data_IF_839333639778
#
_entry.id   IF_839333639778
#
_cell.length_a   1.000
_cell.length_b   1.000
_cell.length_c   1.000
_cell.angle_alpha   90.00
_cell.angle_beta   90.00
_cell.angle_gamma   90.00
#
_symmetry.space_group_name_H-M   'P 1'
#
loop_
_entity.id
_entity.type
_entity.pdbx_description
1 polymer ?
#
# COMPACT_ATOMS: atom_id res chain seq x y z
N UNK A 1 40.14 12.05 34.74
CA UNK A 1 39.46 12.90 34.10
C UNK A 1 39.27 11.58 32.42
N UNK A 2 40.42 11.73 31.69
CA UNK A 2 39.70 11.31 30.65
C UNK A 2 39.41 10.26 30.45
N UNK A 3 40.03 9.13 31.11
CA UNK A 3 39.10 7.56 30.93
C UNK A 3 38.11 7.84 31.63
N UNK A 4 37.29 8.14 32.37
CA UNK A 4 35.60 8.25 32.02
C UNK A 4 34.90 8.69 31.52
N UNK A 5 35.64 9.65 30.49
CA UNK A 5 34.66 10.36 29.59
C UNK A 5 34.48 9.26 28.14
N UNK A 6 36.37 8.46 27.73
CA UNK A 6 36.29 7.57 27.34
C UNK A 6 35.17 6.46 27.19
N UNK A 7 34.82 6.09 28.72
CA UNK A 7 34.64 4.92 28.53
C UNK A 7 32.81 4.84 28.67
N UNK A 8 32.23 5.92 29.29
CA UNK A 8 31.06 6.76 28.82
C UNK A 8 30.95 6.64 27.21
N UNK A 9 31.55 7.20 26.18
CA UNK A 9 31.34 7.50 25.11
C UNK A 9 31.28 6.04 24.42
N UNK A 10 32.04 5.34 24.53
CA UNK A 10 32.27 3.88 24.22
C UNK A 10 30.27 3.36 24.51
N UNK A 11 30.21 3.04 25.60
CA UNK A 11 28.82 2.66 26.53
C UNK A 11 27.47 3.90 25.40
N UNK A 12 27.82 4.99 24.74
CA UNK A 12 26.78 5.39 24.50
C UNK A 12 26.70 5.23 22.97
N UNK A 13 27.68 4.83 22.69
CA UNK A 13 28.27 4.60 20.84
C UNK A 13 27.37 3.04 20.97
N UNK A 14 28.10 2.07 22.09
CA UNK A 14 27.22 0.71 22.03
C UNK A 14 26.11 0.60 21.49
N UNK A 15 25.04 1.53 22.75
CA UNK A 15 23.64 1.17 22.96
C UNK A 15 23.05 1.78 22.12
N UNK A 16 23.92 3.24 20.86
CA UNK A 16 23.34 3.43 19.85
C UNK A 16 23.14 2.17 18.51
N UNK A 17 24.36 1.90 18.38
CA UNK A 17 24.89 0.56 17.67
C UNK A 17 23.28 -0.62 17.76
N UNK A 18 23.20 -0.64 19.20
CA UNK A 18 22.61 -2.03 19.25
C UNK A 18 21.18 -1.38 19.38
N UNK A 19 20.55 -0.23 19.43
CA UNK A 19 19.12 0.16 18.87
C UNK A 19 19.04 0.30 17.43
N UNK A 20 20.31 0.68 16.81
CA UNK A 20 20.06 0.27 15.31
C UNK A 20 19.48 -1.38 14.91
N UNK A 21 20.51 -2.11 15.04
CA UNK A 21 20.45 -3.30 14.87
C UNK A 21 19.04 -3.69 15.02
N UNK A 22 18.38 -3.25 16.64
CA UNK A 22 17.06 -4.04 16.81
C UNK A 22 16.01 -3.47 15.63
N UNK A 23 16.32 -2.10 15.47
CA UNK A 23 15.72 -1.23 14.61
C UNK A 23 15.57 -1.86 13.35
N UNK A 24 16.63 -2.06 12.84
CA UNK A 24 17.03 -2.81 11.45
C UNK A 24 15.90 -4.18 11.41
N UNK A 25 16.45 -4.83 12.56
CA UNK A 25 16.00 -6.40 12.84
C UNK A 25 14.41 -6.38 12.53
N UNK A 26 13.40 -5.52 13.06
CA UNK A 26 11.73 -5.01 13.37
C UNK A 26 11.41 -4.77 11.86
N UNK A 27 12.29 -4.09 11.09
CA UNK A 27 11.81 -3.94 10.01
C UNK A 27 12.12 -4.98 8.86
N UNK A 28 13.24 -5.87 8.74
CA UNK A 28 13.08 -6.67 8.03
C UNK A 28 12.47 -7.40 8.17
N UNK A 29 11.37 -8.00 9.44
CA UNK A 29 11.19 -9.01 9.69
C UNK A 29 10.03 -8.63 9.28
N UNK A 30 9.17 -7.13 8.87
CA UNK A 30 7.90 -6.97 8.75
C UNK A 30 7.81 -6.64 7.22
N UNK A 31 9.07 -6.15 6.34
CA UNK A 31 8.77 -6.09 5.09
C UNK A 31 9.25 -7.96 4.39
N UNK A 32 9.52 -8.79 4.98
CA UNK A 32 9.34 -10.41 4.96
C UNK A 32 8.10 -10.99 5.07
N UNK A 33 7.33 -10.81 5.55
CA UNK A 33 5.66 -11.03 5.96
C UNK A 33 5.01 -10.49 5.14
N UNK A 34 5.46 -9.06 4.53
CA UNK A 34 4.63 -8.53 3.65
C UNK A 34 4.91 -9.26 1.92
N UNK A 35 5.99 -9.74 1.68
CA UNK A 35 6.27 -10.31 0.65
C UNK A 35 5.82 -11.53 0.39
N UNK A 36 5.71 -12.58 1.64
CA UNK A 36 5.45 -13.79 1.84
C UNK A 36 3.84 -13.84 1.31
N UNK A 37 3.19 -12.62 2.08
CA UNK A 37 1.68 -12.34 1.31
C UNK A 37 1.34 -12.38 0.52
N UNK A 38 2.51 -11.41 -0.52
CA UNK A 38 2.20 -10.91 -1.73
C UNK A 38 2.22 -12.36 -2.74
N UNK A 39 3.17 -13.58 -2.68
CA UNK A 39 3.51 -14.76 -3.24
C UNK A 39 2.14 -15.23 -3.20
N UNK A 40 1.47 -15.67 -1.64
CA UNK A 40 0.74 -16.55 -0.95
C UNK A 40 -0.54 -15.79 -2.07
N UNK A 41 -1.11 -14.72 -2.04
CA UNK A 41 -1.81 -13.97 -2.69
C UNK A 41 -2.21 -13.67 -4.11
N UNK A 42 -1.13 -14.02 -4.66
CA UNK A 42 -0.74 -14.12 -6.08
C UNK A 42 -1.39 -15.75 -6.67
N UNK A 43 -0.63 -16.27 -5.70
CA UNK A 43 -0.82 -18.02 -6.19
C UNK A 43 -2.53 -18.22 -5.70
N UNK A 44 -3.31 -17.73 -4.67
CA UNK A 44 -4.58 -17.97 -4.27
C UNK A 44 -5.49 -17.27 -5.74
N UNK A 45 -5.27 -16.17 -6.04
CA UNK A 45 -5.63 -15.50 -7.06
C UNK A 45 -5.63 -16.37 -8.57
N UNK A 46 -4.85 -16.86 -8.98
CA UNK A 46 -4.13 -17.70 -10.14
C UNK A 46 -5.66 -19.24 -9.72
N UNK A 47 -5.57 -19.57 -8.84
CA UNK A 47 -6.34 -20.59 -8.20
C UNK A 47 -7.96 -20.29 -8.08
N UNK A 48 -7.99 -18.87 -8.67
CA UNK A 48 -9.78 -17.82 -8.45
C UNK A 48 -9.91 -18.21 -6.96
N UNK A 49 -9.08 -18.09 -5.79
CA UNK A 49 -9.57 -18.37 -4.39
C UNK A 49 -9.26 -16.71 -3.68
N UNK A 50 -10.16 -15.84 -4.78
CA UNK A 50 -10.18 -14.58 -4.19
C UNK A 50 -10.52 -13.91 -2.92
N UNK A 51 -11.33 -14.52 -2.11
CA UNK A 51 -11.19 -14.29 -0.59
C UNK A 51 -10.58 -14.06 0.05
N UNK A 52 -9.36 -15.53 -0.33
CA UNK A 52 -7.99 -15.65 0.29
C UNK A 52 -7.12 -14.44 -0.30
N UNK A 53 -7.16 -14.72 -1.23
CA UNK A 53 -5.91 -13.63 -2.19
C UNK A 53 -6.05 -11.66 -1.48
N UNK A 54 -7.50 -11.84 -1.19
CA UNK A 54 -7.57 -10.23 -0.99
C UNK A 54 -7.37 -9.96 0.66
N UNK A 55 -8.05 -11.00 1.58
CA UNK A 55 -7.42 -11.34 2.87
C UNK A 55 -6.23 -11.08 3.06
N UNK A 56 -4.91 -11.67 2.33
CA UNK A 56 -3.68 -11.61 2.36
C UNK A 56 -3.43 -10.02 1.69
N UNK A 57 -4.03 -9.74 1.24
CA UNK A 57 -3.56 -8.34 0.57
C UNK A 57 -3.42 -7.39 1.54
N UNK A 58 -5.03 -7.60 2.14
CA UNK A 58 -5.26 -6.44 3.15
C UNK A 58 -4.23 -6.49 5.05
N UNK A 59 -3.61 -8.02 5.19
CA UNK A 59 -3.16 -8.11 5.56
C UNK A 59 -1.19 -7.36 5.45
N UNK A 60 -0.96 -7.75 3.77
CA UNK A 60 0.27 -6.54 3.83
C UNK A 60 -0.01 -5.20 3.87
N UNK A 61 -1.25 -4.62 3.50
CA UNK A 61 -1.49 -3.02 3.70
C UNK A 61 -1.41 -3.02 4.89
N UNK A 62 -1.96 -3.85 6.10
CA UNK A 62 -1.83 -3.55 7.50
C UNK A 62 -0.36 -3.33 7.93
N UNK A 63 0.59 -4.14 7.65
CA UNK A 63 1.56 -3.81 7.73
C UNK A 63 2.26 -2.55 7.01
N UNK A 64 2.30 -2.61 5.83
CA UNK A 64 2.63 -1.77 4.77
C UNK A 64 1.63 -0.81 4.37
N UNK A 65 1.48 0.46 5.11
CA UNK A 65 -0.25 0.77 4.30
C UNK A 65 0.38 1.65 3.18
N UNK A 66 1.57 1.79 2.68
CA UNK A 66 2.50 2.45 1.66
C UNK A 66 2.77 1.82 0.67
N UNK A 67 2.23 0.61 0.53
CA UNK A 67 2.50 -0.77 -0.33
C UNK A 67 1.64 -0.41 -1.86
N UNK A 68 1.54 0.52 -2.67
CA UNK A 68 0.97 0.56 -3.94
C UNK A 68 0.41 -0.69 -4.81
N UNK A 69 1.43 -1.80 -4.97
CA UNK A 69 1.44 -2.60 -5.14
C UNK A 69 0.54 -3.65 -4.47
N UNK A 70 0.46 -3.88 -3.34
CA UNK A 70 -1.00 -4.48 -2.43
C UNK A 70 -2.12 -3.52 -2.91
N UNK A 71 -2.14 -2.31 -2.46
CA UNK A 71 -3.32 -1.48 -3.07
C UNK A 71 -3.89 -2.29 -4.57
N UNK A 72 -2.81 -1.94 -5.43
CA UNK A 72 -3.88 -2.12 -6.17
C UNK A 72 -3.95 -3.65 -6.79
N UNK A 73 -3.13 -4.38 -5.87
CA UNK A 73 -3.75 -6.49 -5.99
C UNK A 73 -4.76 -6.57 -5.34
N UNK A 74 -5.32 -5.69 -4.13
CA UNK A 74 -6.74 -5.24 -3.80
C UNK A 74 -7.67 -5.03 -4.68
N UNK A 75 -7.82 -3.98 -5.70
CA UNK A 75 -8.30 -3.76 -6.48
C UNK A 75 -8.73 -4.94 -7.55
N UNK A 76 -7.58 -5.57 -7.97
CA UNK A 76 -7.79 -6.90 -8.96
C UNK A 76 -9.03 -7.65 -8.32
N UNK A 77 -8.08 -7.81 -6.98
CA UNK A 77 -9.51 -9.27 -6.04
C UNK A 77 -10.98 -8.53 -5.83
N UNK A 78 -11.21 -7.31 -5.80
CA UNK A 78 -12.39 -6.75 -5.56
C UNK A 78 -12.90 -6.66 -7.11
N UNK A 79 -11.94 -6.56 -7.98
CA UNK A 79 -13.11 -6.49 -9.66
C UNK A 79 -13.48 -8.12 -9.69
N UNK A 80 -12.92 -8.65 -9.07
CA UNK A 80 -12.71 -10.44 -9.60
C UNK A 80 -14.25 -10.79 -8.98
N UNK A 81 -14.24 -9.95 -7.78
CA UNK A 81 -15.47 -10.42 -7.26
C UNK A 81 -17.09 -9.74 -7.31
N UNK A 82 -16.61 -8.96 -8.32
CA UNK A 82 -17.77 -7.49 -8.53
C UNK A 82 -17.61 -6.70 -8.08
N UNK A 83 -16.94 -6.36 -7.39
CA UNK A 83 -16.61 -5.36 -5.97
C UNK A 83 -16.43 -4.47 -5.85
N UNK A 84 -16.93 -3.39 -7.48
CA UNK A 84 -16.54 -2.01 -7.80
C UNK A 84 -15.87 -0.97 -7.15
N UNK A 85 -16.92 -0.56 -6.25
CA UNK A 85 -17.02 0.33 -5.27
C UNK A 85 -16.12 0.30 -4.51
N UNK A 86 -14.95 -0.87 -3.82
CA UNK A 86 -14.28 -1.22 -3.36
C UNK A 86 -12.84 -1.05 -4.38
N UNK A 87 -13.12 -1.79 -5.06
CA UNK A 87 -11.96 -1.83 -6.32
C UNK A 87 -11.32 -0.46 -6.75
N UNK A 88 -12.50 0.66 -7.30
CA UNK A 88 -11.85 1.84 -7.34
C UNK A 88 -11.30 2.59 -6.13
N UNK A 89 -11.82 2.20 -5.14
CA UNK A 89 -10.69 2.75 -3.84
C UNK A 89 -9.51 2.66 -3.42
N UNK A 90 -9.32 1.35 -4.12
CA UNK A 90 -7.94 0.55 -4.05
C UNK A 90 -7.18 0.61 -4.96
N UNK A 91 -7.87 0.70 -6.01
CA UNK A 91 -6.90 1.28 -7.39
C UNK A 91 -6.35 3.13 -6.73
N UNK A 92 -7.34 3.98 -6.64
CA UNK A 92 -7.20 5.35 -6.09
C UNK A 92 -6.16 5.11 -5.51
N UNK A 93 -5.92 4.70 -4.20
CA UNK A 93 -4.93 4.43 -3.27
C UNK A 93 -3.37 4.31 -4.07
N UNK A 94 -3.83 2.99 -4.73
CA UNK A 94 -1.90 2.64 -5.37
C UNK A 94 -1.38 4.20 -6.28
N UNK A 95 -2.89 4.65 -7.19
CA UNK A 95 -2.21 5.85 -7.49
C UNK A 95 -1.86 7.36 -7.16
N UNK A 96 -2.68 7.65 -5.89
CA UNK A 96 -2.04 8.46 -4.89
C UNK A 96 -0.42 8.24 -4.31
N UNK A 97 -0.34 6.98 -4.13
CA UNK A 97 1.31 6.52 -3.42
C UNK A 97 2.08 6.28 -4.59
N UNK A 98 1.43 6.13 -5.81
CA UNK A 98 2.99 6.19 -7.01
C UNK A 98 2.47 6.36 -8.14
N UNK A 99 1.90 8.41 -8.13
CA UNK A 99 1.53 8.72 -9.13
C UNK A 99 2.17 8.66 -10.63
N UNK A 100 3.34 8.20 -10.64
CA UNK A 100 4.03 7.90 -11.85
C UNK A 100 3.95 6.79 -12.78
N UNK A 101 3.16 5.78 -11.49
CA UNK A 101 2.67 4.15 -12.20
C UNK A 101 1.88 4.67 -13.39
N UNK A 102 2.08 4.75 -14.98
CA UNK A 102 1.15 4.34 -15.77
C UNK A 102 0.06 2.92 -15.44
N UNK A 103 0.65 2.46 -15.02
CA UNK A 103 0.13 0.88 -14.61
C UNK A 103 -1.31 1.07 -13.46
N UNK A 104 -1.14 1.44 -12.69
CA UNK A 104 -2.03 1.80 -11.35
C UNK A 104 -3.05 2.52 -12.12
N UNK A 105 -2.87 3.53 -13.00
CA UNK A 105 -3.36 4.95 -13.67
C UNK A 105 -4.43 4.14 -14.46
N UNK A 106 -4.23 3.01 -15.61
CA UNK A 106 -4.76 2.86 -16.31
C UNK A 106 -5.99 1.79 -15.74
N UNK A 107 -5.37 0.74 -14.32
CA UNK A 107 -6.26 0.18 -13.72
C UNK A 107 -7.63 0.99 -13.20
N UNK A 108 -7.14 2.00 -12.23
CA UNK A 108 -7.99 3.06 -11.67
C UNK A 108 -8.96 3.35 -12.92
N UNK A 109 -8.73 4.17 -13.91
CA UNK A 109 -9.55 4.94 -14.96
C UNK A 109 -10.18 3.57 -15.27
N UNK A 110 -10.16 2.37 -15.85
CA UNK A 110 -10.66 1.80 -16.53
C UNK A 110 -11.84 1.12 -14.85
N UNK A 111 -11.48 0.87 -14.02
CA UNK A 111 -12.71 0.46 -13.18
C UNK A 111 -13.40 1.66 -12.75
N UNK A 112 -13.08 2.97 -12.82
CA UNK A 112 -13.85 4.24 -13.13
C UNK A 112 -14.81 4.15 -14.09
N UNK A 113 -14.51 4.09 -14.90
CA UNK A 113 -15.45 3.89 -16.16
C UNK A 113 -16.63 2.61 -16.06
N UNK A 114 -16.17 1.67 -15.62
CA UNK A 114 -16.60 0.54 -15.27
C UNK A 114 -18.24 0.84 -14.15
N UNK A 115 -17.94 1.60 -12.84
CA UNK A 115 -18.50 1.66 -12.00
C UNK A 115 -19.37 2.76 -12.51
N UNK A 116 -19.15 3.60 -13.44
CA UNK A 116 -19.71 5.06 -14.00
C UNK A 116 -20.58 4.68 -15.11
N UNK A 117 -20.12 3.81 -15.64
CA UNK A 117 -21.77 2.79 -16.70
C UNK A 117 -22.26 1.86 -15.71
N UNK A 118 -22.17 1.12 -14.84
CA UNK A 118 -23.07 0.39 -13.75
C UNK A 118 -24.18 1.52 -12.82
N UNK A 119 -23.98 2.78 -12.93
CA UNK A 119 -25.13 3.55 -12.12
C UNK A 119 -24.75 3.86 -10.94
N UNK A 120 -23.86 3.19 -10.48
CA UNK A 120 -23.61 3.15 -8.93
C UNK A 120 -22.73 4.63 -8.53
N UNK A 121 -22.07 5.49 -8.94
CA UNK A 121 -21.64 6.31 -8.78
C UNK A 121 -22.27 7.43 -8.85
N UNK A 122 -23.89 7.60 -8.58
CA UNK A 122 -24.61 8.70 -8.04
C UNK A 122 -24.65 9.51 -7.07
N UNK A 123 -23.87 8.30 -5.86
CA UNK A 123 -24.29 9.00 -4.32
C UNK A 123 -23.15 9.20 -4.07
N UNK A 124 -21.41 9.12 -4.31
CA UNK A 124 -20.51 9.61 -4.11
C UNK A 124 -19.59 10.45 -4.47
N UNK A 125 -19.75 11.56 -5.32
CA UNK A 125 -19.35 12.54 -5.87
C UNK A 125 -19.21 13.84 -4.91
N UNK A 126 -18.21 14.23 -4.37
CA UNK A 126 -18.03 15.28 -4.11
C UNK A 126 -16.88 15.88 -4.13
N UNK A 127 -16.63 17.14 -5.11
CA UNK A 127 -15.49 17.28 -5.76
C UNK A 127 -14.37 18.39 -5.09
N UNK A 128 -12.90 17.59 -5.40
CA UNK A 128 -11.78 18.40 -5.03
C UNK A 128 -10.56 17.75 -5.66
N UNK A 129 -10.30 18.88 -6.89
CA UNK A 129 -9.95 20.01 -6.90
C UNK A 129 -9.54 20.80 -8.24
N UNK A 130 -10.46 22.10 -8.96
CA UNK A 130 -10.33 22.91 -9.58
C UNK A 130 -9.27 23.50 -9.19
N UNK A 131 -7.84 23.14 -9.62
CA UNK A 131 -6.89 24.34 -9.94
C UNK A 131 -6.91 23.66 -11.47
N UNK A 132 -7.73 24.91 -11.98
CA UNK A 132 -7.26 25.60 -13.06
C UNK A 132 -7.94 27.03 -13.29
N UNK A 133 -6.82 27.98 -13.35
CA UNK A 133 -6.89 29.61 -14.09
C UNK A 133 -7.92 30.42 -13.28
N UNK A 134 -8.19 31.54 -12.63
CA UNK A 134 -8.59 32.76 -12.99
C UNK A 134 -7.62 33.72 -12.68
N UNK A 135 -6.78 34.44 -13.67
CA UNK A 135 -5.98 35.37 -13.54
C UNK A 135 -6.54 36.59 -12.76
N UNK A 136 -5.67 37.63 -11.95
CA UNK A 136 -5.99 38.74 -11.59
C UNK A 136 -4.49 39.29 -11.65
#
# INVERSE_FOLDING_TARGET
MVRNMQQKYTRIQLASVFVLLILIGCASHDVTRVEDYNQFAIKAAQAGLWNEAIFRWQQAVSIDPDNAGAHNNLGVGYEALGKIAEAVSAYQRATELDPDSKYYRINYRRCRLHIRRSGVDSEETQPESSEELVEN
#
